data_IF_301019633725
#
_entry.id   IF_301019633725
#
_cell.length_a   1.000
_cell.length_b   1.000
_cell.length_c   1.000
_cell.angle_alpha   90.00
_cell.angle_beta   90.00
_cell.angle_gamma   90.00
#
_symmetry.space_group_name_H-M   'P 1'
#
loop_
_entity.id
_entity.type
_entity.pdbx_description
1 polymer ?
#
# COMPACT_ATOMS: atom_id res chain seq x y z
N UNK A 1 -4.78 -4.71 24.61
CA UNK A 1 -4.44 -5.70 24.44
C UNK A 1 -4.58 -6.79 25.06
N UNK A 2 -4.88 -8.42 24.75
CA UNK A 2 -4.79 -9.44 25.54
C UNK A 2 -3.78 -9.81 26.23
N UNK A 3 -3.79 -9.63 27.74
CA UNK A 3 -2.79 -9.67 28.32
C UNK A 3 -2.84 -11.26 28.83
N UNK A 4 -1.85 -12.46 28.80
CA UNK A 4 -1.85 -13.91 28.97
C UNK A 4 -1.84 -13.54 30.57
N UNK A 5 -2.32 -14.56 30.69
CA UNK A 5 -2.94 -14.69 32.47
C UNK A 5 -1.16 -14.92 33.22
N UNK A 6 -1.06 -15.10 34.34
CA UNK A 6 0.12 -14.59 35.01
C UNK A 6 0.94 -15.93 34.78
N UNK A 7 0.08 -17.39 34.26
CA UNK A 7 0.85 -18.54 34.28
C UNK A 7 1.01 -18.86 32.88
N UNK A 8 0.89 -18.32 31.86
CA UNK A 8 1.42 -18.44 30.30
C UNK A 8 2.25 -18.82 30.16
N UNK A 9 2.91 -19.93 29.84
CA UNK A 9 4.45 -20.31 29.71
C UNK A 9 5.06 -19.94 28.68
N UNK A 10 4.55 -18.89 27.88
CA UNK A 10 5.01 -17.90 26.67
C UNK A 10 4.35 -16.84 26.71
N UNK A 11 5.29 -15.93 25.85
CA UNK A 11 4.58 -14.28 25.33
C UNK A 11 3.93 -14.79 23.72
N UNK A 12 3.19 -14.24 23.26
CA UNK A 12 2.43 -14.68 22.34
C UNK A 12 2.74 -13.73 21.32
N UNK A 13 3.42 -13.58 20.74
CA UNK A 13 3.28 -12.87 19.48
C UNK A 13 1.96 -12.00 18.82
N UNK A 14 1.81 -11.07 18.69
CA UNK A 14 0.40 -10.25 18.27
C UNK A 14 0.96 -9.54 17.81
N UNK A 15 -0.10 -9.16 16.62
CA UNK A 15 -0.40 -7.94 15.66
C UNK A 15 -1.69 -7.40 16.24
N UNK A 16 -2.08 -5.87 15.21
CA UNK A 16 -3.25 -5.35 14.88
C UNK A 16 -3.45 -4.93 13.86
N UNK A 17 -5.41 -5.47 13.32
CA UNK A 17 -5.59 -5.30 12.05
C UNK A 17 -6.08 -3.89 12.89
N UNK A 18 -5.88 -2.65 11.72
CA UNK A 18 -5.96 -1.48 11.85
C UNK A 18 -6.96 -1.23 10.27
N UNK A 19 -7.79 -0.01 10.23
CA UNK A 19 -8.00 0.43 9.11
C UNK A 19 -6.76 1.63 8.71
N UNK A 20 -6.10 1.27 7.60
CA UNK A 20 -5.06 2.55 7.53
C UNK A 20 -5.61 4.05 6.90
N UNK A 21 -6.68 3.76 6.69
CA UNK A 21 -7.15 5.35 6.05
C UNK A 21 -7.62 6.01 7.28
N UNK A 22 -8.11 5.59 8.48
CA UNK A 22 -8.42 6.12 9.57
C UNK A 22 -6.95 6.19 10.73
N UNK A 23 -5.99 5.97 10.43
CA UNK A 23 -4.83 5.35 10.85
C UNK A 23 -4.03 6.98 9.75
N UNK A 24 -4.29 7.29 8.78
CA UNK A 24 -3.82 8.23 7.87
C UNK A 24 -4.35 9.27 8.63
N UNK A 25 -5.70 9.38 8.74
CA UNK A 25 -6.04 10.75 9.49
C UNK A 25 -5.34 10.91 11.06
N UNK A 26 -5.54 9.64 12.12
CA UNK A 26 -5.48 9.85 13.46
C UNK A 26 -3.70 10.47 12.87
N UNK A 27 -2.51 9.70 12.17
CA UNK A 27 -0.94 10.43 11.95
C UNK A 27 -1.25 11.23 11.44
N UNK A 28 -1.80 11.92 10.83
CA UNK A 28 -2.01 13.77 10.12
C UNK A 28 -2.03 14.39 11.55
N UNK A 29 -3.69 14.10 11.93
CA UNK A 29 -3.56 14.71 13.29
C UNK A 29 -2.74 15.38 14.57
N UNK A 30 -2.09 13.99 14.68
CA UNK A 30 -1.10 14.09 15.58
C UNK A 30 0.10 14.76 15.30
N UNK A 31 0.23 14.80 14.24
CA UNK A 31 1.80 15.27 13.59
C UNK A 31 1.21 16.97 13.36
N UNK A 32 0.46 17.15 12.99
CA UNK A 32 -0.01 18.43 13.18
C UNK A 32 0.04 19.68 14.44
N UNK A 33 -0.56 18.89 15.23
CA UNK A 33 -0.12 19.39 16.53
C UNK A 33 1.21 19.13 16.98
N UNK A 34 2.16 18.73 16.63
CA UNK A 34 3.33 18.51 16.55
C UNK A 34 4.18 19.52 15.77
N UNK A 35 3.54 20.18 15.04
CA UNK A 35 4.20 21.65 14.22
C UNK A 35 4.73 20.74 12.52
N UNK A 36 4.19 19.84 12.36
CA UNK A 36 4.22 19.04 10.97
C UNK A 36 2.78 20.11 10.25
N UNK A 37 3.67 20.62 9.00
CA UNK A 37 2.82 21.42 8.37
C UNK A 37 1.95 20.27 7.26
N UNK A 38 1.20 20.21 6.98
CA UNK A 38 -0.12 19.16 6.13
C UNK A 38 -0.86 20.47 5.25
N UNK A 39 -0.11 20.13 3.81
CA UNK A 39 -0.20 20.56 3.45
C UNK A 39 -1.33 20.15 1.64
N UNK A 40 -2.87 20.59 1.60
CA UNK A 40 -3.74 20.01 0.16
C UNK A 40 -3.37 20.50 -1.01
N UNK A 41 -2.08 20.04 -1.50
CA UNK A 41 -1.34 20.66 -2.65
C UNK A 41 -0.68 19.59 -3.72
N UNK A 42 -1.38 19.74 -4.91
CA UNK A 42 -0.94 18.79 -5.95
C UNK A 42 0.19 19.44 -6.74
N UNK A 43 1.39 18.47 -6.60
CA UNK A 43 2.74 19.12 -7.21
C UNK A 43 2.45 18.30 -8.37
N UNK A 44 2.78 19.44 -9.53
CA UNK A 44 2.56 19.25 -10.95
C UNK A 44 4.20 19.23 -11.78
N UNK A 45 5.35 19.75 -11.04
CA UNK A 45 6.49 19.48 -11.08
C UNK A 45 7.86 19.37 -10.20
N UNK A 46 8.94 19.14 -10.42
CA UNK A 46 10.28 19.28 -9.74
C UNK A 46 11.02 19.73 -10.54
N UNK A 47 11.48 20.68 -9.89
CA UNK A 47 12.71 21.88 -10.29
C UNK A 47 13.71 21.30 -9.70
N UNK A 48 14.73 20.70 -10.52
CA UNK A 48 15.81 20.42 -10.28
C UNK A 48 17.18 21.78 -10.15
N UNK A 49 18.16 21.35 -8.95
CA UNK A 49 19.44 21.99 -9.00
C UNK A 49 20.45 21.64 -8.98
N UNK A 50 21.77 21.56 -9.02
CA UNK A 50 22.72 21.11 -9.18
C UNK A 50 23.15 20.06 -8.84
N UNK A 51 23.58 18.64 -9.90
CA UNK A 51 23.95 17.08 -9.26
C UNK A 51 22.69 16.27 -8.44
N UNK A 52 21.89 16.51 -9.63
CA UNK A 52 20.82 15.63 -9.33
C UNK A 52 20.24 15.86 -7.77
N UNK A 53 20.23 17.37 -7.61
CA UNK A 53 18.87 17.40 -6.55
C UNK A 53 17.86 18.20 -7.02
N UNK A 54 17.17 18.46 -5.51
CA UNK A 54 16.12 18.76 -5.73
C UNK A 54 15.87 20.10 -5.19
N UNK A 55 15.79 21.27 -6.00
CA UNK A 55 15.39 22.58 -5.45
C UNK A 55 13.70 22.63 -5.00
N UNK A 56 12.76 22.30 -5.87
CA UNK A 56 11.22 22.70 -5.20
C UNK A 56 10.91 21.91 -5.99
N UNK A 57 9.56 21.57 -5.26
CA UNK A 57 8.08 21.06 -5.70
C UNK A 57 7.56 22.36 -6.13
N UNK A 58 6.79 21.96 -7.56
CA UNK A 58 6.06 22.93 -8.25
C UNK A 58 4.80 22.88 -7.83
N UNK A 59 3.80 23.71 -7.55
CA UNK A 59 2.28 22.82 -7.02
C UNK A 59 1.25 23.79 -8.64
N UNK A 60 0.37 23.42 -8.37
CA UNK A 60 -0.62 23.58 -9.62
C UNK A 60 -1.31 24.84 -8.75
N UNK A 61 -1.26 24.78 -7.88
CA UNK A 61 -1.87 26.50 -7.98
C UNK A 61 -1.05 27.85 -8.12
N UNK A 62 0.42 27.07 -8.17
CA UNK A 62 1.33 28.16 -8.49
C UNK A 62 2.64 27.94 -6.45
N UNK A 63 2.18 27.68 -6.11
CA UNK A 63 2.69 27.69 -5.04
C UNK A 63 4.14 26.55 -5.06
N UNK A 64 4.79 26.92 -4.95
CA UNK A 64 6.85 26.29 -4.65
C UNK A 64 7.34 26.32 -3.52
N UNK A 65 7.86 24.69 -3.35
CA UNK A 65 7.98 24.13 -1.99
C UNK A 65 9.19 23.76 -1.78
N UNK A 66 10.06 24.80 -1.12
CA UNK A 66 11.83 24.53 -0.87
C UNK A 66 11.98 23.14 0.44
N UNK A 67 13.03 22.51 0.08
CA UNK A 67 13.45 21.54 1.38
C UNK A 67 14.97 21.41 0.96
N UNK A 68 15.81 21.05 2.13
CA UNK A 68 16.59 20.28 2.35
C UNK A 68 16.81 18.91 2.37
N UNK A 69 15.56 18.44 2.05
CA UNK A 69 15.66 16.67 2.01
C UNK A 69 13.89 16.59 1.55
N UNK A 70 14.04 15.98 0.66
CA UNK A 70 12.73 15.58 -0.09
C UNK A 70 12.25 13.60 0.41
N UNK A 71 11.27 13.29 0.20
CA UNK A 71 10.77 11.96 0.98
C UNK A 71 9.48 11.27 -0.23
N UNK A 72 9.77 10.95 -0.98
CA UNK A 72 9.07 10.53 -2.57
C UNK A 72 7.78 9.36 -1.76
N UNK A 73 6.75 9.46 -1.19
CA UNK A 73 5.78 8.81 -1.06
C UNK A 73 4.65 8.74 -2.03
N UNK A 74 4.98 8.56 -3.11
CA UNK A 74 4.07 9.22 -4.76
C UNK A 74 3.57 8.02 -5.54
N UNK A 75 3.58 6.67 -4.38
CA UNK A 75 3.18 5.70 -4.69
C UNK A 75 3.93 4.76 -5.65
N UNK A 76 3.09 4.27 -6.34
CA UNK A 76 4.12 3.07 -7.80
C UNK A 76 4.15 4.41 -8.87
N UNK A 77 3.79 5.47 -8.98
CA UNK A 77 4.00 6.45 -9.54
C UNK A 77 5.89 6.74 -9.55
N UNK A 78 5.88 7.19 -8.03
CA UNK A 78 7.82 7.29 -8.19
C UNK A 78 8.13 8.47 -8.52
N UNK A 79 7.13 9.63 -8.64
CA UNK A 79 7.22 10.86 -9.59
C UNK A 79 8.13 11.75 -9.22
N UNK A 80 9.14 12.10 -8.26
CA UNK A 80 10.48 12.14 -7.43
C UNK A 80 11.67 11.01 -8.35
N UNK A 81 11.96 10.00 -7.72
CA UNK A 81 12.64 9.06 -7.65
C UNK A 81 12.96 8.61 -9.30
N UNK A 82 12.13 8.05 -9.38
CA UNK A 82 11.84 7.51 -11.11
C UNK A 82 11.73 8.42 -12.09
N UNK A 83 10.93 8.98 -12.08
CA UNK A 83 9.96 10.42 -13.55
C UNK A 83 11.06 11.42 -13.64
N UNK A 84 11.57 12.40 -12.57
CA UNK A 84 12.37 12.92 -12.17
C UNK A 84 14.13 12.77 -11.75
N UNK A 85 14.59 11.72 -11.09
CA UNK A 85 15.43 11.59 -10.90
C UNK A 85 16.25 10.64 -11.25
N UNK A 86 15.28 9.69 -12.05
CA UNK A 86 15.62 8.64 -13.38
C UNK A 86 16.06 7.49 -12.59
N UNK A 87 15.89 6.89 -11.30
CA UNK A 87 16.30 6.03 -10.64
C UNK A 87 15.80 4.67 -11.18
N UNK A 88 16.20 3.81 -11.91
CA UNK A 88 16.11 2.57 -12.46
C UNK A 88 15.09 1.92 -11.45
N UNK A 89 14.60 0.95 -12.06
CA UNK A 89 13.37 -0.13 -11.29
C UNK A 89 14.42 -1.01 -11.48
N UNK A 90 13.82 -2.40 -10.72
CA UNK A 90 14.38 -3.61 -10.64
C UNK A 90 13.34 -4.74 -10.19
N UNK A 91 12.54 -5.10 -11.78
CA UNK A 91 11.27 -6.01 -11.88
C UNK A 91 11.92 -7.11 -11.27
N UNK A 92 10.42 -7.82 -10.51
CA UNK A 92 11.23 -9.53 -9.61
C UNK A 92 9.92 -10.45 -10.42
N UNK A 93 9.13 -10.12 -11.33
CA UNK A 93 8.34 -10.44 -12.31
C UNK A 93 8.54 -12.18 -12.62
N UNK A 94 9.61 -12.56 -12.50
CA UNK A 94 10.16 -13.66 -12.96
C UNK A 94 10.34 -14.40 -12.11
N UNK A 95 9.97 -13.87 -10.45
CA UNK A 95 10.75 -15.14 -9.12
C UNK A 95 9.06 -14.52 -8.43
N UNK A 96 8.45 -13.47 -8.48
CA UNK A 96 7.03 -13.04 -8.76
C UNK A 96 6.16 -12.69 -9.09
N UNK A 97 5.17 -13.45 -9.57
CA UNK A 97 4.20 -13.96 -10.89
C UNK A 97 3.27 -13.08 -10.57
N UNK A 98 2.79 -12.33 -9.01
CA UNK A 98 1.51 -11.91 -8.72
C UNK A 98 1.97 -10.31 -9.05
N UNK A 99 1.04 -9.68 -9.69
CA UNK A 99 0.76 -8.44 -10.57
C UNK A 99 -0.64 -7.60 -10.45
N UNK A 100 -1.22 -8.50 -9.75
CA UNK A 100 -3.08 -7.84 -9.91
C UNK A 100 -3.76 -8.23 -8.60
N UNK A 101 -4.59 -7.69 -7.79
CA UNK A 101 -5.25 -7.64 -6.93
C UNK A 101 -6.51 -7.04 -6.96
N UNK A 102 -7.81 -7.91 -6.86
CA UNK A 102 -8.49 -7.45 -6.65
C UNK A 102 -8.93 -7.46 -5.27
N UNK A 103 -10.28 -6.77 -4.87
CA UNK A 103 -10.29 -5.94 -3.15
C UNK A 103 -11.60 -5.72 -3.31
N UNK A 104 -12.43 -6.25 -2.19
CA UNK A 104 -14.27 -6.35 -1.95
C UNK A 104 -14.44 -6.51 -0.37
N UNK A 105 -14.50 -5.25 -0.36
CA UNK A 105 -14.48 -5.39 1.27
C UNK A 105 -15.94 -6.37 1.52
N UNK A 106 -16.13 -6.63 2.73
CA UNK A 106 -17.30 -7.27 2.73
C UNK A 106 -18.31 -7.09 4.20
N UNK A 107 -19.36 -7.12 4.70
CA UNK A 107 -19.94 -7.07 6.20
C UNK A 107 -18.93 -7.79 6.59
N UNK A 108 -19.19 -7.90 8.25
CA UNK A 108 -18.64 -9.11 9.75
C UNK A 108 -20.02 -10.16 9.15
N UNK A 109 -19.53 -11.38 9.16
CA UNK A 109 -19.58 -12.69 10.09
C UNK A 109 -20.19 -11.87 11.43
N UNK A 110 -20.76 -13.17 11.89
CA UNK A 110 -21.15 -13.06 13.46
C UNK A 110 -20.59 -13.49 14.42
N UNK A 111 -19.31 -14.00 13.49
CA UNK A 111 -17.98 -14.52 14.37
C UNK A 111 -17.15 -13.63 13.89
N UNK A 112 -15.77 -13.05 14.90
CA UNK A 112 -14.99 -12.29 14.76
C UNK A 112 -13.75 -13.27 15.01
N UNK A 113 -13.11 -13.16 13.80
CA UNK A 113 -11.92 -14.12 13.83
C UNK A 113 -10.54 -13.05 14.38
N UNK A 114 -9.53 -13.59 15.12
CA UNK A 114 -9.04 -12.72 15.60
C UNK A 114 -6.75 -12.79 14.68
N UNK A 115 -7.44 -13.03 13.44
CA UNK A 115 -6.09 -13.50 12.58
C UNK A 115 -7.08 -13.14 10.88
N UNK A 116 -5.88 -12.73 10.13
CA UNK A 116 -5.80 -13.02 8.95
C UNK A 116 -5.52 -14.31 8.47
N UNK A 117 -6.97 -14.45 7.35
CA UNK A 117 -7.30 -15.39 7.08
C UNK A 117 -6.51 -15.56 5.42
N UNK A 118 -5.04 -16.29 5.33
CA UNK A 118 -4.58 -16.66 4.03
C UNK A 118 -4.85 -17.52 3.25
N UNK A 119 -5.93 -17.57 2.37
CA UNK A 119 -6.55 -19.35 1.34
C UNK A 119 -5.96 -18.71 -0.09
N UNK A 120 -5.04 -20.20 -0.52
CA UNK A 120 -5.06 -20.35 -1.73
C UNK A 120 -5.82 -20.06 -2.50
N UNK A 121 -5.64 -19.41 -3.77
CA UNK A 121 -6.94 -19.86 -4.73
C UNK A 121 -6.72 -20.06 -6.53
N UNK A 122 -6.97 -20.12 -7.39
CA UNK A 122 -6.44 -20.96 -8.56
C UNK A 122 -5.41 -20.23 -9.29
N UNK A 123 -5.23 -19.01 -8.82
CA UNK A 123 -4.18 -18.27 -9.86
C UNK A 123 -3.57 -17.46 -8.60
N UNK A 124 -3.57 -17.71 -7.72
CA UNK A 124 -2.80 -16.68 -6.47
C UNK A 124 -3.28 -17.21 -4.70
N UNK A 125 -3.55 -16.01 -4.29
CA UNK A 125 -4.03 -16.12 -2.73
C UNK A 125 -4.80 -14.92 -2.33
N UNK A 126 -6.32 -15.45 -1.49
CA UNK A 126 -6.64 -14.12 -1.27
C UNK A 126 -6.59 -13.83 0.42
N UNK A 127 -6.28 -12.77 1.06
CA UNK A 127 -6.71 -12.38 2.53
C UNK A 127 -8.32 -12.07 3.08
N UNK A 128 -8.30 -12.19 4.07
CA UNK A 128 -9.49 -11.99 4.58
C UNK A 128 -9.00 -11.50 5.95
N UNK A 129 -9.43 -9.88 5.94
CA UNK A 129 -8.57 -9.47 7.28
C UNK A 129 -9.96 -8.56 8.06
N UNK A 130 -10.16 -9.07 9.32
CA UNK A 130 -11.46 -8.36 10.03
C UNK A 130 -10.98 -7.44 10.80
N UNK A 131 -11.84 -6.10 10.14
CA UNK A 131 -12.17 -4.72 11.53
C UNK A 131 -13.17 -4.88 12.07
N UNK A 132 -13.01 -3.78 12.79
CA UNK A 132 -14.08 -3.60 13.32
C UNK A 132 -15.45 -3.02 12.50
N UNK A 133 -15.17 -2.38 11.53
CA UNK A 133 -16.63 -2.20 10.95
C UNK A 133 -16.81 -3.37 9.25
N UNK A 134 -15.86 -3.88 9.03
CA UNK A 134 -15.92 -4.48 8.02
C UNK A 134 -15.21 -5.85 8.00
N UNK A 135 -14.99 -6.43 6.80
CA UNK A 135 -14.09 -7.42 6.52
C UNK A 135 -13.33 -7.03 5.47
N UNK A 136 -11.91 -6.70 5.40
CA UNK A 136 -11.26 -6.46 4.01
C UNK A 136 -10.74 -7.57 3.50
N UNK A 137 -11.56 -7.70 2.32
CA UNK A 137 -11.08 -9.15 0.97
C UNK A 137 -10.06 -8.65 -0.03
N UNK A 138 -9.37 -9.45 -0.53
CA UNK A 138 -8.56 -9.33 -1.68
C UNK A 138 -8.33 -10.35 -2.24
N UNK A 139 -7.91 -10.61 -3.35
CA UNK A 139 -7.40 -11.55 -4.38
C UNK A 139 -6.16 -11.11 -5.18
N UNK A 140 -4.84 -12.17 -4.64
CA UNK A 140 -3.80 -11.55 -5.06
C UNK A 140 -3.35 -12.38 -6.38
N UNK A 141 -3.58 -12.28 -7.58
CA UNK A 141 -2.92 -13.07 -8.78
C UNK A 141 -1.95 -12.84 -9.44
N UNK A 142 -1.75 -13.60 -10.69
CA UNK A 142 -1.23 -13.11 -11.84
C UNK A 142 -2.24 -13.11 -12.74
N UNK A 143 -2.01 -12.11 -13.63
CA UNK A 143 -2.76 -11.55 -14.54
C UNK A 143 -2.10 -12.49 -16.00
N UNK A 144 -1.20 -13.11 -15.80
CA UNK A 144 -1.06 -14.53 -16.98
C UNK A 144 -1.22 -15.63 -17.09
N UNK A 145 -2.56 -15.45 -16.04
CA UNK A 145 -3.31 -16.83 -15.74
C UNK A 145 -4.53 -17.01 -15.41
N UNK A 146 -5.10 -15.68 -14.82
CA UNK A 146 -6.31 -15.53 -14.97
C UNK A 146 -6.80 -14.38 -15.14
N UNK A 147 -7.60 -13.76 -15.82
CA UNK A 147 -8.58 -12.68 -15.95
C UNK A 147 -9.14 -11.23 -15.09
N UNK A 148 -8.94 -10.47 -14.96
CA UNK A 148 -9.40 -9.85 -14.32
C UNK A 148 -11.05 -10.22 -13.41
N UNK A 149 -11.84 -9.93 -14.60
CA UNK A 149 -13.04 -10.64 -14.83
C UNK A 149 -13.16 -11.78 -13.90
N UNK A 150 -12.70 -12.65 -14.17
CA UNK A 150 -12.15 -14.37 -13.53
C UNK A 150 -11.96 -14.14 -11.88
N UNK A 151 -10.94 -13.23 -11.82
CA UNK A 151 -10.21 -13.29 -10.64
C UNK A 151 -11.53 -12.91 -9.51
N UNK A 152 -12.33 -11.84 -9.93
CA UNK A 152 -13.21 -11.16 -9.22
C UNK A 152 -14.28 -11.62 -9.16
N UNK A 153 -14.71 -12.52 -10.16
CA UNK A 153 -15.97 -13.62 -10.23
C UNK A 153 -15.49 -14.85 -9.04
N UNK A 154 -14.34 -15.51 -9.35
CA UNK A 154 -13.93 -16.25 -8.18
C UNK A 154 -13.64 -15.60 -6.40
N UNK A 155 -13.23 -14.57 -6.74
CA UNK A 155 -13.68 -13.82 -5.18
C UNK A 155 -14.79 -13.27 -4.72
N UNK A 156 -15.69 -13.22 -5.62
CA UNK A 156 -17.16 -13.05 -4.78
C UNK A 156 -17.64 -14.78 -4.22
N UNK A 157 -17.68 -15.43 -5.58
CA UNK A 157 -17.86 -16.42 -4.97
C UNK A 157 -17.39 -17.10 -3.78
N UNK A 158 -16.14 -16.67 -3.30
CA UNK A 158 -15.40 -17.56 -2.06
C UNK A 158 -15.94 -16.97 -1.12
N UNK A 159 -16.25 -15.50 -1.33
CA UNK A 159 -16.74 -14.50 -0.01
C UNK A 159 -18.61 -14.27 0.13
N UNK A 160 -18.97 -14.96 -0.80
CA UNK A 160 -20.55 -15.14 -0.73
C UNK A 160 -21.35 -13.92 -1.66
N UNK A 161 -20.78 -13.03 -2.21
CA UNK A 161 -21.07 -11.56 -2.65
C UNK A 161 -20.87 -11.57 -4.06
N UNK A 162 -22.19 -12.28 -4.43
CA UNK A 162 -22.39 -12.34 -6.14
C UNK A 162 -22.44 -10.94 -6.67
N UNK A 163 -23.83 -10.32 -6.28
CA UNK A 163 -24.18 -9.31 -6.41
C UNK A 163 -23.83 -7.78 -5.81
N UNK A 164 -23.17 -8.33 -4.40
CA UNK A 164 -22.90 -6.97 -3.67
C UNK A 164 -21.33 -6.17 -3.86
N UNK A 165 -20.96 -5.15 -3.44
CA UNK A 165 -19.99 -4.32 -3.23
C UNK A 165 -19.45 -3.94 -4.46
N UNK A 166 -18.79 -2.73 -4.31
CA UNK A 166 -17.91 -2.65 -5.56
C UNK A 166 -16.21 -3.19 -5.20
N UNK A 167 -16.48 -3.90 -6.68
CA UNK A 167 -14.84 -4.45 -6.49
C UNK A 167 -13.62 -3.44 -7.18
N UNK A 168 -12.77 -3.10 -6.77
CA UNK A 168 -11.29 -2.52 -7.14
C UNK A 168 -10.51 -3.49 -7.59
N UNK A 169 -9.82 -3.20 -8.87
CA UNK A 169 -8.49 -3.66 -9.53
C UNK A 169 -7.53 -2.72 -9.35
N UNK A 170 -6.35 -3.47 -8.78
CA UNK A 170 -5.22 -2.69 -8.35
C UNK A 170 -4.07 -3.53 -8.99
N UNK A 171 -3.29 -2.67 -9.82
CA UNK A 171 -2.00 -3.05 -10.59
C UNK A 171 -0.66 -3.09 -9.52
N UNK A 172 -0.20 -3.82 -9.83
CA UNK A 172 1.23 -4.01 -8.49
C UNK A 172 2.57 -3.72 -9.74
N UNK A 173 3.33 -3.05 -9.00
CA UNK A 173 4.75 -3.15 -9.91
C UNK A 173 5.71 -3.71 -8.69
N UNK A 174 5.78 -5.03 -9.07
CA UNK A 174 6.27 -6.35 -8.17
C UNK A 174 7.94 -6.06 -8.72
N UNK A 175 8.60 -5.23 -7.75
CA UNK A 175 10.00 -4.96 -7.78
C UNK A 175 10.62 -3.80 -7.36
N UNK A 176 11.52 -3.10 -7.06
CA UNK A 176 12.59 -2.23 -6.28
C UNK A 176 13.07 -1.23 -7.00
N UNK A 177 13.55 0.04 -6.77
CA UNK A 177 14.14 0.90 -7.38
C UNK A 177 15.82 0.43 -7.03
N UNK A 178 16.89 1.13 -8.10
CA UNK A 178 18.28 0.41 -7.27
C UNK A 178 18.70 0.84 -6.40
N UNK A 179 18.77 2.26 -6.29
CA UNK A 179 19.09 2.62 -5.46
C UNK A 179 17.98 4.01 -4.52
N UNK A 180 17.62 4.03 -3.67
CA UNK A 180 16.40 4.39 -2.63
C UNK A 180 16.56 5.76 -2.26
N UNK A 181 17.87 6.31 -2.11
CA UNK A 181 18.92 7.44 -2.03
C UNK A 181 19.20 7.59 -3.17
N UNK A 182 18.90 9.25 -3.94
CA UNK A 182 19.43 9.69 -4.92
C UNK A 182 19.74 11.43 -4.59
N UNK A 183 20.64 11.65 -4.53
CA UNK A 183 20.88 13.23 -4.35
C UNK A 183 20.39 14.03 -2.98
N UNK A 184 19.27 14.48 -2.77
CA UNK A 184 18.77 14.73 -1.43
C UNK A 184 17.28 14.25 -1.68
N UNK A 185 16.54 13.33 -2.11
CA UNK A 185 15.59 12.52 -2.26
C UNK A 185 15.76 11.46 -1.71
N UNK A 186 15.09 10.92 -1.13
CA UNK A 186 14.79 9.74 -0.60
C UNK A 186 13.64 8.88 -1.29
N UNK A 187 13.40 8.08 -1.54
CA UNK A 187 12.08 6.79 -1.95
C UNK A 187 11.37 6.19 -1.05
N UNK A 188 10.70 5.83 -0.51
CA UNK A 188 9.79 5.15 0.33
C UNK A 188 8.76 4.96 0.36
N UNK A 189 7.93 3.41 1.00
CA UNK A 189 6.92 2.74 0.30
C UNK A 189 7.14 2.23 -1.10
N UNK A 190 5.85 2.58 -1.66
CA UNK A 190 5.44 2.29 -3.03
C UNK A 190 6.52 2.69 -3.79
N UNK A 191 7.02 3.92 -3.69
CA UNK A 191 7.68 4.74 -4.34
C UNK A 191 9.57 4.01 -4.59
N UNK A 192 9.62 3.42 -3.33
CA UNK A 192 10.72 2.53 -3.84
C UNK A 192 10.82 1.15 -4.10
N UNK A 193 9.73 0.53 -3.83
CA UNK A 193 9.50 -0.50 -4.14
C UNK A 193 7.98 -1.81 -3.69
N UNK A 194 7.61 -2.50 -4.04
CA UNK A 194 6.69 -3.40 -3.65
C UNK A 194 7.10 -4.93 -3.86
N UNK A 195 7.22 -5.79 -3.21
CA UNK A 195 6.74 -7.41 -2.95
C UNK A 195 5.81 -8.36 -3.59
N UNK A 196 5.18 -7.85 -2.44
CA UNK A 196 3.17 -9.00 -2.39
C UNK A 196 2.88 -8.55 -0.99
N UNK A 197 1.91 -8.27 -1.00
CA UNK A 197 1.04 -7.83 0.28
C UNK A 197 0.99 -9.03 1.23
N UNK A 198 1.93 -8.89 1.99
CA UNK A 198 2.04 -10.25 2.90
C UNK A 198 1.80 -9.73 4.73
N UNK A 199 0.69 -10.14 5.09
CA UNK A 199 -0.06 -9.53 6.32
C UNK A 199 -0.11 -10.88 7.19
#
# INVERSE_FOLDING_TARGET
GPHPRDNFPFMPSYGYHFDAHKLGQFLRDWATERGVLHRLLKATDVEQGTQAEIAALLCEDGTRIEGDIFVDCSGFRSVIAQQTLGAQFIPFGENLFNDRAVVLPSRHSTRFKPQTDSIAMRAGWRWSTPLTTRVGNGYVYSSKYVSDEDAEAELREAIGMQDEGEARILEMRVGRIAESWTGNCLAAGLSQGFIEPLE
#
